data_IF_531166826658
#
_entry.id   IF_531166826658
#
_cell.length_a   1.000
_cell.length_b   1.000
_cell.length_c   1.000
_cell.angle_alpha   90.00
_cell.angle_beta   90.00
_cell.angle_gamma   90.00
#
_symmetry.space_group_name_H-M   'P 1'
#
loop_
_entity.id
_entity.type
_entity.pdbx_description
1 polymer ?
#
# COMPACT_ATOMS: atom_id res chain seq x y z
N UNK A 1 37.13 -14.82 22.65
CA UNK A 1 36.16 -15.49 23.78
C UNK A 1 35.85 -14.41 24.51
N UNK A 2 34.56 -13.45 23.55
CA UNK A 2 33.78 -12.05 24.41
C UNK A 2 32.49 -12.51 24.65
N UNK A 3 32.58 -12.23 25.89
CA UNK A 3 30.72 -12.85 26.78
C UNK A 3 30.62 -11.52 26.69
N UNK A 4 29.32 -12.16 26.22
CA UNK A 4 28.11 -10.95 26.20
C UNK A 4 27.41 -10.36 27.83
N UNK A 5 28.24 -9.49 28.54
CA UNK A 5 27.41 -9.61 29.84
C UNK A 5 26.86 -8.45 29.45
N UNK A 6 25.66 -8.09 29.21
CA UNK A 6 24.64 -7.46 29.75
C UNK A 6 23.81 -7.42 31.22
N UNK A 7 24.92 -6.90 31.97
CA UNK A 7 24.91 -7.83 33.45
C UNK A 7 23.23 -7.12 34.05
N UNK A 8 22.28 -6.42 33.27
CA UNK A 8 21.38 -6.00 34.30
C UNK A 8 20.04 -5.56 33.08
N UNK A 9 19.65 -6.78 32.06
CA UNK A 9 18.44 -6.69 31.35
C UNK A 9 17.04 -6.78 32.28
N UNK A 10 17.50 -6.78 33.32
CA UNK A 10 16.48 -6.73 34.46
C UNK A 10 15.78 -5.34 34.77
N UNK A 11 16.89 -4.05 34.36
CA UNK A 11 17.15 -2.60 34.65
C UNK A 11 15.98 -1.93 33.64
N UNK A 12 16.21 -2.47 32.37
CA UNK A 12 15.23 -1.80 31.46
C UNK A 12 13.75 -2.06 31.57
N UNK A 13 13.38 -3.21 32.03
CA UNK A 13 12.05 -3.43 32.52
C UNK A 13 11.85 -2.47 34.17
N UNK A 14 12.42 -2.57 35.09
CA UNK A 14 12.63 -1.84 35.93
C UNK A 14 12.57 -0.33 36.22
N UNK A 15 12.62 0.42 35.39
CA UNK A 15 12.65 1.78 35.69
C UNK A 15 10.86 1.93 35.51
N UNK A 16 10.08 2.16 37.11
CA UNK A 16 9.47 2.41 36.85
C UNK A 16 9.22 4.48 36.38
N UNK A 17 8.14 4.47 35.73
CA UNK A 17 6.99 5.25 35.53
C UNK A 17 5.86 5.24 34.39
N UNK A 18 6.51 4.68 33.14
CA UNK A 18 5.61 4.56 32.39
C UNK A 18 5.57 3.01 31.57
N UNK A 19 4.70 1.64 32.55
CA UNK A 19 4.88 0.34 32.14
C UNK A 19 3.16 0.45 31.42
N UNK A 20 3.72 0.29 29.70
CA UNK A 20 2.97 0.02 28.44
C UNK A 20 2.22 -1.13 28.96
N UNK A 21 0.78 -1.25 28.20
CA UNK A 21 -0.48 -2.63 28.42
C UNK A 21 0.03 -3.50 29.04
N UNK A 22 -0.35 -4.03 30.07
CA UNK A 22 -0.22 -5.44 30.60
C UNK A 22 -1.43 -6.42 29.72
N UNK A 23 -0.72 -6.96 28.59
CA UNK A 23 -1.04 -7.88 28.27
C UNK A 23 -1.32 -9.26 28.22
N UNK A 24 -2.32 -9.80 28.90
CA UNK A 24 -2.84 -10.83 29.94
C UNK A 24 -1.65 -11.69 29.97
N UNK A 25 -0.67 -12.32 29.55
CA UNK A 25 0.06 -13.54 29.71
C UNK A 25 1.82 -12.93 29.50
N UNK A 26 2.03 -11.91 29.68
CA UNK A 26 3.83 -11.12 29.67
C UNK A 26 4.05 -10.33 29.82
N UNK A 27 4.92 -9.22 30.36
CA UNK A 27 5.46 -8.31 30.55
C UNK A 27 6.16 -8.24 28.86
N UNK A 28 5.35 -6.49 28.25
CA UNK A 28 6.11 -6.15 27.59
C UNK A 28 6.48 -4.40 27.90
N UNK A 29 7.77 -4.28 26.53
CA UNK A 29 7.82 -2.72 26.40
C UNK A 29 7.96 -2.39 25.07
N UNK A 30 7.92 -1.13 24.48
CA UNK A 30 8.50 -0.63 23.10
C UNK A 30 9.06 0.28 23.84
N UNK A 31 10.16 0.21 22.64
CA UNK A 31 11.52 1.95 21.87
C UNK A 31 10.86 2.25 20.37
N UNK A 32 11.21 3.36 19.79
CA UNK A 32 11.14 3.90 19.00
C UNK A 32 9.72 4.14 18.50
N UNK A 33 8.46 3.19 18.26
CA UNK A 33 7.49 2.82 18.11
C UNK A 33 6.48 1.86 18.87
N UNK A 34 5.60 2.11 19.24
CA UNK A 34 4.60 1.76 19.98
C UNK A 34 3.66 0.79 18.96
N UNK A 35 3.65 -0.85 19.47
CA UNK A 35 2.36 -1.63 18.95
C UNK A 35 1.54 -1.87 19.28
N UNK A 36 0.90 -1.32 18.45
CA UNK A 36 -1.07 -1.16 18.73
C UNK A 36 -1.29 -2.35 18.34
N UNK A 37 -2.14 -3.26 19.59
CA UNK A 37 -2.46 -4.47 19.60
C UNK A 37 -4.25 -4.73 18.96
N UNK A 38 -5.06 -3.75 19.14
CA UNK A 38 -5.79 -3.39 18.51
C UNK A 38 -6.21 -3.70 17.35
N UNK A 39 -4.96 -2.76 16.68
CA UNK A 39 -5.19 -2.62 15.15
C UNK A 39 -4.25 -3.07 14.73
N UNK A 40 -3.26 -4.21 15.17
CA UNK A 40 -1.51 -4.99 15.42
C UNK A 40 -1.25 -4.41 14.26
N UNK A 41 -0.72 -2.80 14.31
CA UNK A 41 -0.09 -2.71 13.74
C UNK A 41 0.97 -1.22 14.68
N UNK A 42 2.13 -0.67 13.76
CA UNK A 42 2.38 1.19 14.68
C UNK A 42 1.46 1.94 13.72
N UNK A 43 1.60 2.85 14.75
CA UNK A 43 1.42 4.91 14.36
C UNK A 43 2.70 4.96 13.68
N UNK A 44 2.85 4.99 12.58
CA UNK A 44 3.98 5.92 12.02
C UNK A 44 4.03 6.88 12.20
N UNK A 45 2.81 8.14 12.51
CA UNK A 45 2.94 9.44 12.63
C UNK A 45 3.10 9.92 14.43
N UNK A 46 3.65 8.93 14.74
CA UNK A 46 3.16 9.26 16.16
C UNK A 46 4.24 8.01 17.00
N UNK A 47 5.88 8.25 16.79
CA UNK A 47 6.94 7.70 17.55
C UNK A 47 6.53 8.23 18.93
N UNK A 48 7.41 7.09 19.65
CA UNK A 48 7.29 6.96 21.30
C UNK A 48 9.01 8.50 21.71
N UNK A 49 8.66 8.31 22.24
CA UNK A 49 9.34 10.18 22.60
C UNK A 49 11.10 8.79 23.23
N UNK A 50 10.54 7.67 23.88
CA UNK A 50 11.85 6.93 24.01
C UNK A 50 11.99 5.99 22.78
N UNK A 51 13.64 6.24 22.22
CA UNK A 51 14.34 5.92 21.45
C UNK A 51 15.07 4.43 22.19
N UNK A 52 15.41 3.35 20.71
CA UNK A 52 15.98 2.25 20.92
C UNK A 52 17.47 2.97 21.93
N UNK A 53 17.12 2.09 23.33
CA UNK A 53 18.20 2.52 24.24
C UNK A 53 19.70 1.85 23.86
N UNK A 54 20.75 3.28 24.16
CA UNK A 54 22.13 2.78 23.91
C UNK A 54 22.94 1.69 24.00
N UNK A 55 22.33 0.71 24.74
CA UNK A 55 23.01 -0.37 25.15
C UNK A 55 22.65 -1.35 23.96
N UNK A 56 21.98 -1.38 22.69
CA UNK A 56 21.43 -2.00 21.99
C UNK A 56 22.19 -2.03 20.53
N UNK A 57 22.93 -0.63 20.90
CA UNK A 57 23.73 -0.27 19.31
C UNK A 57 24.79 -1.13 19.16
N UNK A 58 25.03 -1.80 19.99
CA UNK A 58 26.30 -3.10 19.48
C UNK A 58 26.03 -4.18 18.91
N UNK A 59 24.83 -4.18 18.89
CA UNK A 59 24.12 -4.95 17.84
C UNK A 59 24.58 -5.15 16.46
N UNK A 60 24.79 -4.08 15.76
CA UNK A 60 25.09 -3.71 14.15
C UNK A 60 26.32 -4.53 13.83
N UNK A 61 27.12 -3.08 14.84
CA UNK A 61 28.62 -3.39 14.33
C UNK A 61 28.86 -4.84 14.51
N UNK A 62 28.71 -5.63 15.66
CA UNK A 62 28.57 -7.25 16.08
C UNK A 62 28.50 -7.97 14.62
N UNK A 63 27.52 -7.71 14.22
CA UNK A 63 26.43 -8.62 12.95
C UNK A 63 27.76 -7.95 11.53
N UNK A 64 28.26 -6.50 11.92
CA UNK A 64 29.18 -6.28 10.45
C UNK A 64 30.50 -7.02 10.26
N UNK A 65 30.80 -7.64 12.10
CA UNK A 65 32.64 -7.86 12.23
C UNK A 65 32.59 -9.59 11.89
N UNK A 66 31.24 -9.78 12.12
CA UNK A 66 30.78 -11.32 11.76
C UNK A 66 30.51 -11.68 10.17
N UNK A 67 30.40 -10.34 9.37
CA UNK A 67 30.34 -10.51 8.03
C UNK A 67 28.53 -11.23 7.83
N UNK A 68 27.80 -10.47 8.78
CA UNK A 68 26.71 -10.87 8.68
C UNK A 68 25.74 -9.73 8.09
N UNK A 69 25.59 -9.72 6.50
CA UNK A 69 25.40 -8.34 6.62
C UNK A 69 23.37 -8.28 6.13
N UNK A 70 22.72 -8.66 7.10
CA UNK A 70 21.46 -9.27 7.25
C UNK A 70 20.87 -7.55 7.51
N UNK A 71 20.76 -6.58 7.41
CA UNK A 71 19.93 -5.40 7.66
C UNK A 71 20.55 -3.98 6.72
N UNK A 72 20.41 -3.73 5.64
CA UNK A 72 21.23 -2.54 4.81
C UNK A 72 21.06 -1.40 6.03
N UNK A 73 19.66 -0.85 7.03
CA UNK A 73 19.38 0.05 7.45
C UNK A 73 19.44 0.15 9.14
N UNK A 74 19.79 0.26 9.92
CA UNK A 74 19.52 0.26 11.50
C UNK A 74 17.99 -0.08 12.01
N UNK A 75 17.48 -0.67 12.70
CA UNK A 75 16.33 -0.98 13.19
C UNK A 75 15.73 0.65 14.27
N UNK A 76 14.87 0.85 13.65
CA UNK A 76 14.02 2.13 14.59
C UNK A 76 12.96 1.33 15.39
N UNK A 77 12.75 0.84 15.91
CA UNK A 77 11.51 -0.15 16.19
C UNK A 77 12.13 -1.56 17.46
N UNK A 78 12.17 -1.36 18.73
CA UNK A 78 12.25 -2.72 19.61
C UNK A 78 11.32 -2.71 20.35
N UNK A 79 10.72 -4.06 20.53
CA UNK A 79 9.76 -4.76 21.32
C UNK A 79 10.89 -5.69 22.68
N UNK A 80 10.38 -5.27 23.75
CA UNK A 80 10.95 -6.31 24.62
C UNK A 80 9.85 -7.26 25.38
N UNK A 81 10.25 -8.04 25.70
CA UNK A 81 9.29 -9.38 25.73
C UNK A 81 9.98 -10.02 27.20
N UNK A 82 9.14 -10.13 27.99
CA UNK A 82 10.04 -10.85 29.25
C UNK A 82 8.84 -12.25 29.47
N UNK A 83 8.82 -13.31 29.68
CA UNK A 83 7.75 -14.17 29.86
C UNK A 83 8.67 -14.87 31.21
N UNK A 84 7.26 -15.64 32.00
CA UNK A 84 7.84 -16.43 33.22
C UNK A 84 7.59 -17.76 32.76
N UNK A 85 8.05 -19.12 33.19
CA UNK A 85 7.68 -20.38 32.90
C UNK A 85 6.37 -20.67 33.09
N UNK A 86 5.48 -21.01 31.70
CA UNK A 86 4.55 -21.35 31.52
C UNK A 86 3.67 -20.24 30.55
N UNK A 87 4.39 -18.99 30.42
CA UNK A 87 4.19 -18.02 29.12
C UNK A 87 4.34 -18.36 28.13
N UNK A 88 3.55 -18.15 27.14
CA UNK A 88 3.72 -17.74 25.30
C UNK A 88 3.55 -16.51 24.62
N UNK A 89 3.28 -16.72 23.71
CA UNK A 89 2.95 -15.77 22.44
C UNK A 89 2.22 -16.59 21.46
N UNK A 90 0.82 -16.43 21.49
CA UNK A 90 0.00 -16.99 20.11
C UNK A 90 1.03 -16.80 19.14
N UNK A 91 0.54 -17.84 18.37
CA UNK A 91 1.17 -17.59 16.72
C UNK A 91 0.76 -16.73 16.02
N UNK A 92 1.68 -16.15 15.13
CA UNK A 92 1.26 -14.85 14.60
C UNK A 92 2.10 -14.80 13.62
N UNK A 93 1.86 -13.76 12.65
CA UNK A 93 2.53 -13.05 11.57
C UNK A 93 2.83 -11.98 11.67
N UNK A 94 4.06 -10.78 11.99
CA UNK A 94 4.39 -9.25 11.97
C UNK A 94 3.79 -8.84 11.02
N UNK A 95 2.94 -8.42 11.03
CA UNK A 95 2.37 -7.07 10.66
C UNK A 95 3.06 -6.66 8.97
N UNK A 96 2.88 -6.97 7.88
CA UNK A 96 3.46 -6.79 6.64
C UNK A 96 3.85 -5.27 6.61
N UNK A 97 2.57 -4.34 6.29
CA UNK A 97 2.94 -3.10 6.01
C UNK A 97 3.65 -2.27 7.47
N UNK A 98 3.77 -2.84 8.57
CA UNK A 98 4.36 -2.60 9.85
C UNK A 98 5.77 -2.29 10.09
N UNK A 99 6.46 -3.42 9.11
CA UNK A 99 8.19 -3.18 9.36
C UNK A 99 8.41 -4.07 7.95
N UNK A 100 9.40 -3.60 7.84
CA UNK A 100 10.83 -4.07 6.79
C UNK A 100 11.45 -5.55 7.14
N UNK A 101 11.65 -6.28 5.94
CA UNK A 101 12.80 -7.38 6.07
C UNK A 101 13.71 -6.45 6.48
N UNK A 102 14.74 -7.59 6.87
CA UNK A 102 14.58 -8.39 8.23
C UNK A 102 14.07 -8.04 9.66
N UNK A 103 13.45 -8.83 10.23
CA UNK A 103 13.20 -9.15 11.42
C UNK A 103 14.18 -9.79 12.67
N UNK A 104 14.15 -8.91 13.41
CA UNK A 104 16.16 -9.89 14.29
C UNK A 104 15.59 -9.97 15.93
N UNK A 105 15.58 -10.96 16.81
CA UNK A 105 15.13 -11.20 17.71
C UNK A 105 16.20 -11.85 18.80
N UNK A 106 16.89 -11.16 19.50
CA UNK A 106 17.82 -11.57 20.57
C UNK A 106 17.25 -12.22 21.63
N UNK A 107 17.53 -13.79 22.32
CA UNK A 107 17.11 -14.26 23.21
C UNK A 107 17.71 -14.20 24.17
N UNK A 108 17.67 -14.04 25.72
CA UNK A 108 18.62 -13.67 27.04
C UNK A 108 17.68 -14.08 28.09
N UNK A 109 18.51 -14.65 29.52
CA UNK A 109 18.08 -15.17 30.21
C UNK A 109 17.53 -16.73 30.11
N UNK A 110 16.99 -17.19 29.33
CA UNK A 110 16.22 -18.88 29.22
C UNK A 110 16.62 -19.26 27.95
N UNK A 111 16.44 -20.25 27.81
CA UNK A 111 16.27 -20.78 26.40
C UNK A 111 15.07 -21.12 26.19
N UNK A 112 14.40 -21.24 24.70
CA UNK A 112 13.36 -21.63 25.01
C UNK A 112 13.06 -22.45 23.21
N UNK A 113 11.44 -23.23 23.33
CA UNK A 113 11.47 -23.40 21.73
C UNK A 113 10.21 -22.69 21.38
N UNK A 114 10.76 -22.08 20.23
CA UNK A 114 9.80 -21.03 18.97
C UNK A 114 9.34 -22.06 17.94
N UNK A 115 7.62 -22.13 17.80
CA UNK A 115 7.36 -23.01 17.14
C UNK A 115 6.94 -22.40 16.06
N UNK A 116 7.32 -22.67 14.72
CA UNK A 116 7.14 -22.20 13.39
C UNK A 116 5.85 -22.74 12.44
N UNK A 117 5.01 -22.34 12.38
CA UNK A 117 3.80 -22.65 11.20
C UNK A 117 3.85 -22.30 9.92
N UNK A 118 3.31 -23.16 9.17
CA UNK A 118 3.32 -22.82 7.61
C UNK A 118 1.55 -23.45 7.60
N UNK A 119 1.16 -22.96 6.12
CA UNK A 119 0.04 -23.49 5.84
C UNK A 119 0.15 -24.35 5.87
N UNK A 120 -1.13 -25.70 5.72
CA UNK A 120 -1.34 -26.96 5.40
C UNK A 120 -0.76 -28.15 6.80
N UNK A 121 -0.20 -27.32 7.40
CA UNK A 121 -0.07 -27.89 9.10
C UNK A 121 1.99 -28.19 9.41
N UNK A 122 2.34 -27.78 8.36
CA UNK A 122 3.71 -27.72 8.34
C UNK A 122 4.37 -27.33 9.71
N UNK A 123 4.78 -27.73 10.97
CA UNK A 123 5.16 -26.86 12.27
C UNK A 123 6.32 -27.84 11.90
N UNK A 124 7.47 -26.52 12.28
CA UNK A 124 9.10 -26.80 12.40
C UNK A 124 9.56 -25.92 13.74
N UNK A 125 9.63 -27.01 15.08
CA UNK A 125 9.83 -26.53 16.15
C UNK A 125 11.56 -25.55 16.23
N UNK A 126 11.38 -24.83 16.50
CA UNK A 126 13.11 -24.37 16.78
C UNK A 126 13.54 -23.78 17.98
N UNK A 127 14.42 -24.36 18.62
CA UNK A 127 15.33 -24.43 19.76
C UNK A 127 15.89 -22.66 19.63
N UNK A 128 15.62 -21.69 20.52
CA UNK A 128 16.41 -20.78 20.79
C UNK A 128 16.91 -20.62 21.98
N UNK A 129 18.84 -20.78 22.23
CA UNK A 129 19.21 -20.83 22.76
C UNK A 129 19.29 -19.24 24.10
N UNK A 130 19.88 -19.12 25.00
CA UNK A 130 20.64 -18.34 25.65
C UNK A 130 21.17 -17.47 24.53
N UNK A 131 21.66 -16.07 24.61
CA UNK A 131 22.01 -15.48 23.69
C UNK A 131 22.77 -15.72 22.23
N UNK A 132 21.80 -16.31 21.33
CA UNK A 132 21.47 -16.18 20.26
C UNK A 132 20.47 -15.31 20.12
N UNK A 133 20.69 -14.96 18.26
CA UNK A 133 20.11 -14.22 17.69
C UNK A 133 19.04 -14.62 16.51
N UNK A 134 17.77 -14.83 16.70
CA UNK A 134 17.14 -14.98 15.53
C UNK A 134 17.29 -14.06 14.38
N UNK A 135 17.23 -14.18 13.25
CA UNK A 135 16.99 -13.74 11.90
C UNK A 135 16.09 -14.01 11.29
N UNK A 136 14.68 -13.87 10.70
CA UNK A 136 13.25 -14.04 10.21
C UNK A 136 13.59 -13.22 9.22
N UNK A 137 13.56 -13.72 7.88
CA UNK A 137 13.74 -12.97 6.32
C UNK A 137 13.11 -13.75 5.46
N UNK A 138 12.86 -13.32 4.41
CA UNK A 138 11.58 -13.76 3.46
C UNK A 138 10.66 -14.44 3.60
N UNK A 139 10.59 -15.51 3.78
CA UNK A 139 9.42 -16.94 3.54
C UNK A 139 9.01 -16.62 4.90
N UNK A 140 10.49 -16.99 6.02
CA UNK A 140 10.19 -16.92 7.48
C UNK A 140 9.44 -15.90 8.26
N UNK A 141 9.52 -14.78 7.41
CA UNK A 141 9.04 -14.08 8.06
C UNK A 141 7.70 -13.10 7.48
N UNK A 142 7.73 -14.04 6.50
CA UNK A 142 6.27 -13.13 5.75
C UNK A 142 5.16 -14.21 5.75
N UNK A 143 5.45 -15.65 5.63
CA UNK A 143 4.42 -16.68 5.70
C UNK A 143 4.33 -17.24 6.29
N UNK A 144 5.56 -17.92 7.31
CA UNK A 144 5.51 -18.77 8.57
C UNK A 144 4.70 -17.55 9.64
N UNK A 145 3.94 -18.60 10.32
CA UNK A 145 3.47 -18.06 11.70
C UNK A 145 4.44 -18.44 12.55
N UNK A 146 4.76 -17.72 14.10
CA UNK A 146 5.67 -17.89 15.02
C UNK A 146 4.93 -17.74 16.17
N UNK A 147 5.15 -18.52 17.17
CA UNK A 147 4.77 -18.78 18.45
C UNK A 147 5.33 -19.27 19.54
N UNK A 148 5.29 -18.96 21.05
CA UNK A 148 5.57 -19.92 21.79
C UNK A 148 4.36 -20.30 22.36
N UNK A 149 4.52 -21.75 22.95
CA UNK A 149 3.62 -22.83 23.31
C UNK A 149 3.49 -22.57 24.54
N UNK A 150 2.26 -21.75 25.63
CA UNK A 150 2.42 -21.38 27.15
C UNK A 150 2.33 -22.51 27.95
N UNK A 151 3.98 -23.22 27.92
CA UNK A 151 3.95 -24.52 29.09
C UNK A 151 5.63 -24.26 29.47
N UNK A 152 5.61 -25.27 30.19
CA UNK A 152 6.81 -24.74 31.41
C UNK A 152 8.59 -25.70 31.31
N UNK A 153 7.65 -26.65 30.14
CA UNK A 153 9.22 -27.64 29.53
C UNK A 153 8.95 -27.69 28.53
N UNK A 154 10.39 -27.44 27.43
CA UNK A 154 10.21 -28.34 25.99
C UNK A 154 11.24 -29.31 25.95
N UNK A 155 10.94 -30.05 25.49
CA UNK A 155 11.38 -31.38 24.72
C UNK A 155 12.61 -31.38 23.68
N UNK A 156 13.62 -31.17 23.78
CA UNK A 156 14.46 -30.90 22.74
C UNK A 156 15.13 -31.83 22.98
N UNK A 157 16.29 -32.30 21.37
CA UNK A 157 16.82 -33.34 20.68
C UNK A 157 18.48 -32.98 21.57
N UNK A 158 19.40 -34.30 22.29
CA UNK A 158 20.42 -34.47 22.53
C UNK A 158 20.91 -34.43 21.52
N UNK A 159 22.18 -33.82 21.44
CA UNK A 159 23.45 -34.50 20.14
C UNK A 159 23.54 -35.84 19.87
N UNK A 160 23.30 -37.06 20.72
CA UNK A 160 23.30 -38.16 21.07
C UNK A 160 22.15 -38.75 20.09
N UNK A 161 21.59 -38.05 19.22
CA UNK A 161 19.74 -38.26 19.41
C UNK A 161 18.59 -38.68 19.87
N UNK A 162 18.12 -38.53 21.59
CA UNK A 162 18.15 -38.85 22.38
C UNK A 162 17.04 -37.83 22.63
N UNK A 163 15.93 -37.87 23.48
CA UNK A 163 15.23 -36.31 24.06
C UNK A 163 15.43 -36.01 25.38
N UNK A 164 15.49 -34.93 25.58
CA UNK A 164 15.46 -34.10 26.61
C UNK A 164 14.23 -33.44 26.92
N UNK A 165 13.95 -33.54 28.62
CA UNK A 165 13.29 -32.35 28.70
C UNK A 165 13.82 -31.11 29.36
N UNK A 166 13.58 -29.90 29.18
CA UNK A 166 13.97 -28.66 29.53
C UNK A 166 13.42 -28.05 30.33
N UNK A 167 13.32 -27.50 31.24
CA UNK A 167 12.83 -26.89 32.45
C UNK A 167 12.74 -24.92 31.68
N UNK A 168 11.56 -24.60 31.29
CA UNK A 168 11.53 -23.00 31.00
C UNK A 168 11.84 -22.05 32.20
N UNK A 169 12.82 -21.24 31.88
CA UNK A 169 13.37 -20.13 32.96
C UNK A 169 12.90 -18.74 32.54
N UNK A 170 13.16 -17.61 33.47
CA UNK A 170 12.84 -16.17 33.32
C UNK A 170 13.54 -16.17 32.16
N UNK A 171 13.00 -15.78 30.39
CA UNK A 171 13.42 -15.40 29.22
C UNK A 171 12.81 -13.77 29.11
N UNK A 172 13.90 -13.26 28.27
CA UNK A 172 13.67 -11.93 27.67
C UNK A 172 14.32 -11.96 26.79
N UNK A 173 13.18 -11.58 25.66
CA UNK A 173 13.70 -11.10 24.08
C UNK A 173 13.50 -9.94 23.46
N UNK A 174 14.26 -9.09 22.82
CA UNK A 174 14.91 -8.03 21.69
C UNK A 174 14.53 -8.34 20.77
N UNK A 175 13.41 -7.52 20.37
CA UNK A 175 12.94 -7.57 18.80
C UNK A 175 13.01 -6.54 18.18
N UNK A 176 13.93 -6.63 17.37
CA UNK A 176 14.84 -5.50 16.46
C UNK A 176 13.73 -5.77 15.44
N UNK A 177 12.81 -4.29 14.68
CA UNK A 177 12.63 -4.00 13.43
C UNK A 177 12.61 -2.84 12.78
N UNK A 178 12.31 -2.55 11.67
CA UNK A 178 12.80 -1.53 10.56
C UNK A 178 11.15 -1.48 10.59
N UNK A 179 10.56 0.05 10.79
CA UNK A 179 9.50 0.50 10.30
C UNK A 179 8.86 0.70 9.19
N UNK A 180 8.44 0.24 8.35
CA UNK A 180 8.39 0.43 6.40
C UNK A 180 7.60 1.31 6.58
N UNK A 181 8.08 2.11 5.60
CA UNK A 181 7.52 3.36 4.64
C UNK A 181 6.70 2.74 3.33
N UNK A 182 5.36 3.33 3.54
CA UNK A 182 4.58 2.92 2.38
C UNK A 182 3.87 1.07 2.52
N UNK A 183 3.35 1.18 1.73
CA UNK A 183 2.80 0.04 1.70
C UNK A 183 3.73 -1.65 1.47
N UNK A 184 3.28 -2.74 1.77
CA UNK A 184 4.45 -4.21 1.39
C UNK A 184 4.14 -4.47 -0.33
N UNK A 185 4.88 -4.68 -0.54
CA UNK A 185 5.17 -5.03 -2.00
C UNK A 185 5.21 -6.74 -1.96
N UNK A 186 5.61 -7.30 -1.01
CA UNK A 186 5.99 -8.78 -0.95
C UNK A 186 4.99 -9.66 -1.73
N UNK A 187 5.40 -11.09 -2.21
CA UNK A 187 5.11 -11.97 -3.10
C UNK A 187 3.94 -12.90 -1.98
N UNK A 188 4.11 -12.53 -0.78
CA UNK A 188 3.08 -13.09 0.00
C UNK A 188 1.32 -13.00 0.42
N UNK A 189 1.10 -12.64 -0.72
CA UNK A 189 -0.32 -12.32 -0.82
C UNK A 189 -1.31 -12.47 0.12
N UNK A 190 -1.43 -13.66 0.45
CA UNK A 190 -2.19 -14.50 1.53
C UNK A 190 -2.23 -13.77 3.56
N UNK A 191 -1.46 -13.48 3.25
CA UNK A 191 -0.66 -13.34 4.85
C UNK A 191 -0.41 -11.32 4.56
N UNK A 192 -0.42 -11.03 3.10
CA UNK A 192 0.14 -9.30 3.31
C UNK A 192 -1.36 -8.36 3.48
N UNK A 193 -1.59 -8.00 4.56
CA UNK A 193 -2.56 -7.02 4.90
C UNK A 193 -2.63 -5.96 4.30
N UNK A 194 -1.31 -5.31 3.26
CA UNK A 194 -1.41 -4.18 2.12
C UNK A 194 -2.55 -4.85 0.95
N UNK A 195 -1.85 -6.11 0.93
CA UNK A 195 -2.29 -6.56 -0.56
C UNK A 195 -3.81 -7.06 -0.23
N UNK A 196 -4.17 -7.30 0.54
CA UNK A 196 -5.55 -7.86 0.97
C UNK A 196 -6.42 -6.28 1.03
N UNK A 197 -5.57 -5.30 1.57
CA UNK A 197 -6.53 -3.69 1.77
C UNK A 197 -6.83 -3.25 0.15
N UNK A 198 -5.29 -3.28 -1.10
CA UNK A 198 -5.57 -2.95 -2.10
C UNK A 198 -6.25 -4.18 -3.22
N UNK A 199 -6.78 -4.50 -2.96
CA UNK A 199 -7.84 -5.58 -3.64
C UNK A 199 -9.06 -5.32 -2.81
N UNK A 200 -9.28 -4.98 -2.15
CA UNK A 200 -11.05 -5.13 -1.79
C UNK A 200 -11.51 -3.48 -2.52
N UNK A 201 -10.58 -2.68 -2.27
CA UNK A 201 -10.05 -0.98 -2.71
C UNK A 201 -10.90 -1.12 -4.22
N UNK A 202 -9.57 -1.96 -5.01
CA UNK A 202 -9.71 -2.01 -6.23
C UNK A 202 -11.17 -2.39 -6.72
N UNK A 203 -12.00 -3.72 -6.14
CA UNK A 203 -13.08 -4.40 -6.23
C UNK A 203 -13.75 -3.10 -5.87
N UNK A 204 -13.98 -2.05 -5.08
CA UNK A 204 -15.02 -1.34 -4.57
C UNK A 204 -14.80 -0.14 -5.74
N UNK A 205 -14.15 0.16 -6.30
CA UNK A 205 -14.02 1.02 -7.42
C UNK A 205 -14.64 0.86 -8.77
N UNK A 206 -13.99 -0.52 -8.77
CA UNK A 206 -14.82 -0.91 -10.11
C UNK A 206 -16.27 -0.78 -10.24
N UNK A 207 -16.74 -1.23 -8.96
CA UNK A 207 -18.38 -1.28 -8.87
C UNK A 207 -19.05 0.34 -9.11
N UNK A 208 -18.00 1.25 -8.14
CA UNK A 208 -18.81 2.36 -8.18
C UNK A 208 -18.62 3.08 -9.54
N UNK A 209 -17.88 2.79 -10.87
CA UNK A 209 -17.63 3.12 -12.27
C UNK A 209 -18.59 2.57 -12.42
N UNK A 210 -18.51 1.84 -12.56
CA UNK A 210 -20.28 1.25 -13.44
C UNK A 210 -20.81 2.08 -13.42
N UNK A 211 -21.44 2.13 -11.81
CA UNK A 211 -23.05 2.77 -11.31
C UNK A 211 -22.88 4.28 -12.01
N UNK A 212 -21.48 4.90 -11.79
CA UNK A 212 -21.11 6.21 -11.85
C UNK A 212 -21.16 6.30 -13.86
N UNK A 213 -21.04 5.17 -14.46
CA UNK A 213 -20.87 5.12 -16.03
C UNK A 213 -22.62 5.01 -16.21
N UNK A 214 -23.09 4.01 -16.30
CA UNK A 214 -24.83 3.76 -16.02
C UNK A 214 -25.63 5.33 -15.77
N UNK A 215 -25.48 5.74 -14.76
CA UNK A 215 -25.78 7.12 -14.60
C UNK A 215 -25.69 8.08 -15.69
N UNK A 216 -24.23 8.01 -16.25
CA UNK A 216 -23.88 9.14 -17.40
C UNK A 216 -24.62 8.93 -18.77
N UNK A 217 -25.16 7.59 -18.48
CA UNK A 217 -25.59 7.13 -19.97
C UNK A 217 -26.93 7.59 -19.67
N UNK A 218 -27.46 6.93 -18.61
CA UNK A 218 -28.95 7.58 -18.30
C UNK A 218 -29.81 8.87 -18.14
N UNK A 219 -28.66 10.13 -17.61
CA UNK A 219 -28.75 11.03 -17.47
C UNK A 219 -28.22 12.15 -18.36
N UNK A 220 -26.90 11.41 -19.20
CA UNK A 220 -26.24 12.85 -19.94
C UNK A 220 -26.40 12.32 -21.28
N UNK A 221 -26.62 11.23 -22.02
CA UNK A 221 -26.50 10.68 -22.69
C UNK A 221 -27.82 11.07 -23.77
N UNK A 222 -28.48 10.02 -23.01
CA UNK A 222 -30.50 9.80 -23.31
C UNK A 222 -30.69 11.34 -23.22
N UNK A 223 -30.34 12.22 -22.40
CA UNK A 223 -31.24 13.76 -22.67
C UNK A 223 -30.34 14.51 -24.03
N UNK A 224 -29.50 13.98 -24.04
CA UNK A 224 -28.29 15.01 -25.47
C UNK A 224 -29.25 14.30 -26.96
N UNK A 225 -29.49 12.78 -26.81
CA UNK A 225 -29.87 12.32 -28.28
C UNK A 225 -31.72 12.16 -28.38
N UNK A 226 -32.27 12.83 -26.95
CA UNK A 226 -33.81 13.15 -27.13
C UNK A 226 -34.20 14.63 -27.72
N UNK A 227 -32.86 15.93 -27.34
CA UNK A 227 -32.63 17.20 -27.41
C UNK A 227 -31.87 17.60 -28.53
N UNK A 228 -31.04 16.61 -29.74
CA UNK A 228 -30.01 16.96 -30.27
C UNK A 228 -30.32 17.42 -31.34
N UNK A 229 -31.93 17.60 -32.19
CA UNK A 229 -32.38 19.04 -32.57
C UNK A 229 -32.44 20.08 -32.25
N UNK A 230 -33.35 20.36 -31.32
CA UNK A 230 -33.69 21.50 -30.63
C UNK A 230 -32.37 22.46 -29.73
N UNK A 231 -31.68 21.44 -29.13
CA UNK A 231 -30.16 21.59 -28.64
C UNK A 231 -29.25 22.70 -29.78
N UNK A 232 -29.72 22.04 -31.16
CA UNK A 232 -28.84 23.27 -32.24
C UNK A 232 -29.25 24.42 -32.52
N UNK A 233 -30.51 24.23 -32.57
CA UNK A 233 -30.81 25.52 -32.86
C UNK A 233 -30.65 26.61 -31.61
N UNK A 234 -30.47 26.47 -30.49
CA UNK A 234 -30.35 27.75 -29.20
C UNK A 234 -29.05 27.70 -28.96
N UNK A 235 -27.75 27.30 -29.34
CA UNK A 235 -26.36 28.03 -28.84
C UNK A 235 -25.30 27.27 -29.93
N UNK A 236 -25.72 28.37 -31.39
CA UNK A 236 -25.05 28.52 -32.59
C UNK A 236 -24.11 29.66 -32.31
N UNK A 237 -23.59 30.13 -31.43
CA UNK A 237 -22.57 31.14 -31.30
C UNK A 237 -21.45 31.16 -30.74
N UNK A 238 -20.75 30.61 -31.56
CA UNK A 238 -19.04 30.63 -31.02
C UNK A 238 -18.41 31.54 -29.87
N UNK A 239 -17.86 31.18 -28.77
CA UNK A 239 -16.65 31.92 -28.07
C UNK A 239 -15.90 32.72 -28.75
N UNK A 240 -15.75 33.82 -28.76
CA UNK A 240 -14.70 34.64 -29.16
C UNK A 240 -13.24 34.23 -29.05
N UNK A 241 -12.74 33.72 -28.01
CA UNK A 241 -11.44 33.57 -27.69
C UNK A 241 -10.88 32.70 -27.86
N UNK A 242 -11.63 31.22 -27.92
CA UNK A 242 -12.07 29.69 -28.77
C UNK A 242 -11.97 29.70 -30.04
N UNK A 243 -12.65 30.92 -30.66
CA UNK A 243 -12.85 30.99 -32.09
C UNK A 243 -11.41 31.97 -32.58
N UNK A 244 -10.88 32.67 -31.51
CA UNK A 244 -9.50 33.38 -32.17
C UNK A 244 -8.05 32.36 -31.95
N UNK A 245 -8.47 31.21 -30.70
CA UNK A 245 -7.46 29.88 -31.08
C UNK A 245 -7.57 29.39 -32.13
N UNK A 246 -8.95 28.94 -32.71
CA UNK A 246 -9.03 28.05 -34.15
C UNK A 246 -8.24 28.69 -35.16
N UNK A 247 -8.75 30.24 -35.31
CA UNK A 247 -7.98 30.58 -36.39
C UNK A 247 -6.52 31.29 -36.56
N UNK A 248 -5.94 30.79 -35.17
CA UNK A 248 -4.74 31.20 -34.73
C UNK A 248 -3.69 30.08 -35.33
N UNK A 249 -4.25 29.30 -36.02
CA UNK A 249 -3.90 27.86 -35.95
C UNK A 249 -2.97 28.11 -37.28
N UNK A 250 -1.86 27.29 -37.57
CA UNK A 250 -0.82 27.71 -38.91
C UNK A 250 -1.82 26.67 -39.89
N UNK A 251 -1.61 27.26 -41.46
CA UNK A 251 -1.91 26.23 -42.39
C UNK A 251 -1.94 25.10 -42.40
N UNK A 252 -2.60 23.93 -42.79
CA UNK A 252 -2.16 22.68 -42.31
C UNK A 252 -1.95 21.77 -41.35
N UNK A 253 -2.58 22.53 -40.08
CA UNK A 253 -2.30 22.14 -39.35
C UNK A 253 -3.43 21.11 -38.78
N UNK A 254 -3.65 20.28 -37.82
CA UNK A 254 -5.24 19.80 -37.38
C UNK A 254 -5.70 19.86 -36.34
N UNK A 255 -7.05 20.19 -36.16
CA UNK A 255 -7.34 20.61 -34.97
C UNK A 255 -8.51 19.36 -34.55
N UNK A 256 -8.58 19.04 -33.88
CA UNK A 256 -9.36 18.40 -32.72
C UNK A 256 -10.21 18.61 -31.76
N UNK A 257 -11.54 18.27 -31.98
CA UNK A 257 -12.71 18.72 -31.03
C UNK A 257 -13.12 17.90 -30.19
N UNK A 258 -13.03 17.72 -28.80
CA UNK A 258 -13.19 16.83 -27.93
C UNK A 258 -14.74 17.16 -27.22
N UNK A 259 -15.62 16.53 -27.79
CA UNK A 259 -17.00 16.56 -27.31
C UNK A 259 -17.75 17.58 -27.93
N UNK A 260 -17.75 17.58 -29.42
CA UNK A 260 -17.46 18.71 -30.47
C UNK A 260 -19.12 19.34 -30.60
N UNK A 261 -20.04 18.65 -29.99
CA UNK A 261 -21.64 18.60 -30.15
C UNK A 261 -22.41 18.41 -31.69
N UNK A 262 -22.45 19.73 -32.11
CA UNK A 262 -23.35 19.92 -33.60
C UNK A 262 -21.85 20.61 -34.21
N UNK A 263 -20.65 20.64 -33.77
CA UNK A 263 -19.58 21.14 -34.87
C UNK A 263 -19.34 23.02 -34.81
N UNK A 264 -20.03 23.21 -33.82
CA UNK A 264 -20.38 25.07 -33.84
C UNK A 264 -18.94 25.74 -34.00
N UNK A 265 -17.78 25.07 -33.52
CA UNK A 265 -16.26 25.81 -33.62
C UNK A 265 -15.53 25.18 -34.82
N UNK A 266 -16.13 24.58 -36.05
CA UNK A 266 -15.88 24.30 -37.25
C UNK A 266 -16.21 25.25 -38.68
N UNK A 267 -15.37 25.45 -39.45
CA UNK A 267 -15.56 26.02 -40.68
C UNK A 267 -15.26 27.15 -40.53
N UNK A 268 -14.29 28.01 -39.84
CA UNK A 268 -13.77 28.97 -38.65
C UNK A 268 -12.32 29.57 -39.70
N UNK A 269 -11.58 28.71 -40.12
CA UNK A 269 -10.57 28.41 -40.32
C UNK A 269 -10.11 27.41 -41.93
N UNK A 270 -10.19 28.27 -43.21
CA UNK A 270 -9.93 27.23 -44.41
C UNK A 270 -9.22 26.44 -44.67
N UNK A 271 -7.94 27.46 -43.92
CA UNK A 271 -6.41 26.25 -44.02
C UNK A 271 -5.94 25.29 -42.79
N UNK A 272 -6.85 24.85 -42.14
CA UNK A 272 -6.92 24.00 -41.02
C UNK A 272 -7.49 22.37 -41.45
N UNK A 273 -7.28 21.32 -40.98
CA UNK A 273 -8.15 19.77 -40.74
C UNK A 273 -8.69 19.99 -39.58
N UNK A 274 -10.07 19.66 -40.14
CA UNK A 274 -10.91 19.71 -37.81
C UNK A 274 -11.86 18.38 -38.31
N UNK A 275 -11.60 17.65 -37.30
CA UNK A 275 -12.01 16.45 -36.54
C UNK A 275 -12.97 16.67 -35.63
N UNK A 276 -13.89 16.64 -35.38
CA UNK A 276 -14.64 16.25 -33.75
C UNK A 276 -14.88 14.57 -33.19
N UNK A 277 -15.44 14.62 -32.16
CA UNK A 277 -15.75 13.56 -31.53
C UNK A 277 -16.94 13.96 -30.85
N UNK A 278 -17.83 13.09 -30.45
CA UNK A 278 -18.80 13.72 -29.48
C UNK A 278 -19.28 11.77 -29.43
N UNK A 279 -19.49 12.02 -27.36
CA UNK A 279 -20.55 10.57 -26.82
C UNK A 279 -21.57 10.16 -27.61
N UNK A 280 -22.67 11.59 -27.69
CA UNK A 280 -24.02 11.50 -28.14
C UNK A 280 -23.72 11.10 -29.50
N UNK A 281 -24.34 10.55 -30.30
CA UNK A 281 -24.31 10.16 -31.79
C UNK A 281 -25.94 10.72 -32.15
N UNK A 282 -26.45 11.57 -31.93
CA UNK A 282 -27.23 12.44 -32.72
C UNK A 282 -26.73 13.80 -32.36
N UNK A 283 -25.92 14.10 -31.54
CA UNK A 283 -24.94 15.32 -31.88
C UNK A 283 -23.88 14.95 -33.00
N UNK A 284 -23.39 14.21 -32.82
CA UNK A 284 -22.40 14.08 -34.42
C UNK A 284 -22.63 13.42 -35.32
N UNK A 285 -24.32 12.79 -35.56
CA UNK A 285 -24.98 13.18 -36.85
C UNK A 285 -25.24 14.28 -37.38
N UNK A 286 -25.52 14.94 -36.08
CA UNK A 286 -25.80 16.72 -36.55
C UNK A 286 -24.82 17.53 -37.24
N UNK A 287 -23.66 17.48 -36.56
CA UNK A 287 -22.19 17.93 -36.96
C UNK A 287 -21.73 17.08 -38.23
N UNK A 288 -22.08 15.75 -38.40
CA UNK A 288 -22.45 15.49 -39.95
C UNK A 288 -22.79 15.97 -41.28
N UNK A 289 -24.14 16.15 -40.38
CA UNK A 289 -25.04 16.74 -41.47
C UNK A 289 -24.64 17.75 -41.85
N UNK A 290 -24.11 18.98 -40.96
CA UNK A 290 -23.08 20.06 -41.70
C UNK A 290 -22.01 20.22 -42.49
N UNK A 291 -21.52 18.34 -42.69
CA UNK A 291 -20.35 18.36 -43.87
C UNK A 291 -19.37 18.52 -42.81
N UNK A 292 -18.94 17.84 -41.51
CA UNK A 292 -17.72 18.16 -40.90
C UNK A 292 -17.21 16.56 -40.56
N UNK A 293 -15.71 16.51 -40.17
CA UNK A 293 -15.50 15.07 -39.92
C UNK A 293 -15.71 14.79 -38.51
N UNK A 294 -16.51 13.85 -38.08
CA UNK A 294 -16.66 13.11 -36.86
C UNK A 294 -16.73 12.10 -36.74
N UNK A 295 -16.58 11.26 -35.07
CA UNK A 295 -16.77 9.84 -34.82
C UNK A 295 -17.50 10.19 -33.44
N UNK A 296 -17.87 8.81 -32.65
CA UNK A 296 -18.32 8.91 -31.80
C UNK A 296 -17.28 8.13 -30.97
N UNK A 297 -17.28 8.79 -29.84
CA UNK A 297 -16.57 8.31 -28.66
C UNK A 297 -16.62 8.88 -27.13
N UNK A 298 -16.14 8.32 -26.21
CA UNK A 298 -15.97 8.68 -25.19
C UNK A 298 -14.96 9.69 -25.12
N UNK A 299 -14.89 10.88 -24.14
CA UNK A 299 -13.69 11.61 -23.67
C UNK A 299 -12.47 11.30 -23.05
N UNK A 300 -12.91 10.25 -22.69
CA UNK A 300 -11.68 9.26 -21.02
C UNK A 300 -11.03 8.27 -22.18
N UNK A 301 -11.82 7.76 -23.50
CA UNK A 301 -11.24 6.92 -24.04
C UNK A 301 -10.91 7.63 -25.44
N UNK A 302 -10.05 8.62 -26.13
CA UNK A 302 -9.93 8.91 -27.35
C UNK A 302 -9.15 7.87 -28.25
N UNK A 303 -10.01 7.27 -29.38
CA UNK A 303 -9.43 6.23 -29.91
C UNK A 303 -8.14 7.19 -31.28
N UNK A 304 -7.33 8.59 -30.77
CA UNK A 304 -6.59 9.10 -31.56
C UNK A 304 -5.38 9.25 -30.80
N UNK A 305 -3.65 8.36 -31.71
CA UNK A 305 -2.31 8.31 -31.05
C UNK A 305 -2.24 9.95 -30.92
N UNK A 306 -1.61 9.54 -29.29
CA UNK A 306 -0.86 10.26 -28.80
C UNK A 306 0.03 11.68 -29.47
N UNK A 307 0.07 13.05 -29.89
CA UNK A 307 0.58 13.79 -30.41
C UNK A 307 0.21 14.13 -31.89
N UNK A 308 -0.84 13.67 -32.69
CA UNK A 308 -1.52 13.60 -33.29
C UNK A 308 -1.77 14.98 -33.80
N UNK A 309 -2.52 15.75 -33.11
CA UNK A 309 -3.09 16.80 -33.04
C UNK A 309 -2.52 18.47 -33.39
N UNK A 310 -2.39 18.91 -33.79
CA UNK A 310 -1.16 20.68 -33.45
C UNK A 310 -2.39 21.26 -32.97
N UNK A 311 -3.68 21.47 -32.55
CA UNK A 311 -4.94 21.90 -31.91
C UNK A 311 -5.80 20.92 -31.48
N UNK A 312 -5.96 21.34 -30.13
CA UNK A 312 -6.76 20.10 -29.38
C UNK A 312 -8.21 21.54 -28.18
N UNK A 313 -9.38 21.55 -28.76
CA UNK A 313 -10.27 21.80 -27.80
C UNK A 313 -11.04 21.24 -27.06
N UNK A 314 -11.77 20.97 -26.02
CA UNK A 314 -12.67 20.08 -25.21
C UNK A 314 -13.49 21.44 -24.47
N UNK A 315 -14.38 22.13 -25.00
CA UNK A 315 -15.53 22.66 -24.05
C UNK A 315 -16.90 22.30 -23.35
N UNK A 316 -16.94 22.67 -22.07
CA UNK A 316 -17.98 21.94 -22.08
C UNK A 316 -18.15 20.86 -21.30
N UNK A 317 -17.30 19.63 -21.77
CA UNK A 317 -17.36 18.41 -21.33
C UNK A 317 -16.92 17.60 -20.04
N UNK A 318 -16.39 18.26 -19.43
CA UNK A 318 -15.82 18.06 -17.86
C UNK A 318 -16.90 18.38 -17.02
N UNK A 319 -17.81 18.88 -17.48
CA UNK A 319 -19.34 19.53 -16.72
C UNK A 319 -19.83 18.12 -16.61
N UNK A 320 -19.90 17.04 -17.73
CA UNK A 320 -20.68 15.95 -17.71
C UNK A 320 -19.86 14.63 -17.04
N UNK A 321 -19.02 14.79 -16.86
CA UNK A 321 -18.16 13.55 -15.85
C UNK A 321 -19.14 13.41 -14.45
N UNK A 322 -19.68 12.19 -14.47
CA UNK A 322 -20.53 11.90 -12.58
C UNK A 322 -19.40 11.77 -11.49
N UNK A 323 -17.99 11.79 -11.70
CA UNK A 323 -17.26 11.97 -10.52
C UNK A 323 -15.85 12.54 -10.53
N UNK A 324 -15.56 12.80 -9.60
CA UNK A 324 -14.37 14.06 -9.59
C UNK A 324 -12.86 13.32 -9.66
N UNK A 325 -12.88 12.06 -9.46
CA UNK A 325 -11.51 11.48 -10.02
C UNK A 325 -11.71 10.89 -11.48
N UNK A 326 -12.76 11.29 -12.00
CA UNK A 326 -12.70 11.41 -13.33
C UNK A 326 -12.64 12.40 -14.06
N UNK A 327 -12.60 13.57 -13.28
CA UNK A 327 -11.77 14.67 -14.06
C UNK A 327 -10.66 14.84 -13.45
N UNK A 328 -10.16 14.51 -12.30
CA UNK A 328 -8.36 14.67 -11.53
C UNK A 328 -7.51 14.16 -13.26
N UNK A 329 -7.79 12.71 -13.87
CA UNK A 329 -7.46 11.74 -14.59
C UNK A 329 -7.34 12.58 -16.38
N UNK A 330 -7.64 14.17 -16.60
CA UNK A 330 -7.35 14.27 -17.61
C UNK A 330 -6.35 15.73 -17.60
N UNK A 331 -6.05 16.15 -16.21
CA UNK A 331 -5.14 17.13 -15.98
C UNK A 331 -3.98 16.84 -16.39
N UNK A 332 -3.21 15.71 -17.02
CA UNK A 332 -1.75 15.58 -17.56
C UNK A 332 -1.38 15.61 -18.99
#
# INVERSE_FOLDING_TARGET
>A
MASLVLTDSSQLISDNQDLGQSLKLRKVKHFGYEFHYDINNVHKDSPLTQNIPQECSILLPRLKERNCNVMSLPPDQLTVNQYQPGQGIPSHVDTHSAFEDPILSLSLGAPVVMEFKYQEGRNVPVYLPQRSLLVMSGESRYLWSHGISPRKTDIVPTPCGTLSVHNRGIRTSFTFRRVRQGECDCNYHDQCDSYQRNKTLSGKNSESNKIAAELEAHHVLQVYEEIADHFSDTRHKPWPNVLSFVQSLPPGALLVDVGCGNGKYFGHNSAIYEVGCDSSFGLAQVCRERGFQVFNCNCLALPLRSGIADGCISIAVIHHLATKVRNADQEH
#
